data_IF_808815707209
#
_entry.id   IF_808815707209
#
_cell.length_a   1.000
_cell.length_b   1.000
_cell.length_c   1.000
_cell.angle_alpha   90.00
_cell.angle_beta   90.00
_cell.angle_gamma   90.00
#
_symmetry.space_group_name_H-M   'P 1'
#
loop_
_entity.id
_entity.type
_entity.pdbx_description
1 polymer ?
#
# COMPACT_ATOMS: atom_id res chain seq x y z
N UNK A 1 -44.16 -0.58 -12.39
CA UNK A 1 -44.40 0.31 -13.14
C UNK A 1 -43.40 0.50 -14.59
N UNK A 2 -44.08 0.39 -15.59
CA UNK A 2 -43.38 0.36 -16.78
C UNK A 2 -42.49 1.60 -17.45
N UNK A 3 -41.48 1.76 -16.61
CA UNK A 3 -40.59 2.99 -17.36
C UNK A 3 -40.07 2.61 -18.73
N UNK A 4 -40.31 3.35 -19.48
CA UNK A 4 -39.62 3.78 -20.79
C UNK A 4 -38.28 4.14 -21.03
N UNK A 5 -37.19 3.18 -20.98
CA UNK A 5 -35.99 3.52 -20.90
C UNK A 5 -35.45 4.76 -21.67
N UNK A 6 -35.28 5.70 -21.62
CA UNK A 6 -34.71 6.69 -22.74
C UNK A 6 -33.79 6.87 -22.97
N UNK A 7 -33.06 5.99 -24.02
CA UNK A 7 -31.84 6.41 -24.45
C UNK A 7 -32.13 7.38 -25.60
N UNK A 8 -31.63 8.58 -25.17
CA UNK A 8 -31.14 9.86 -26.31
C UNK A 8 -29.68 10.01 -26.69
N UNK A 9 -29.76 10.45 -27.69
CA UNK A 9 -28.42 11.07 -28.32
C UNK A 9 -28.59 12.91 -28.74
N UNK A 10 -28.58 13.83 -27.58
CA UNK A 10 -29.14 15.03 -28.12
C UNK A 10 -27.74 15.67 -28.31
N UNK A 11 -27.90 16.73 -29.36
CA UNK A 11 -26.88 17.66 -30.10
C UNK A 11 -27.91 18.92 -29.82
N UNK A 12 -27.58 19.97 -28.59
CA UNK A 12 -28.31 20.52 -28.66
C UNK A 12 -26.92 21.62 -28.74
N UNK A 13 -27.12 22.59 -29.60
CA UNK A 13 -25.71 23.73 -30.02
C UNK A 13 -24.44 22.66 -29.95
N UNK A 14 -24.25 22.41 -30.20
CA UNK A 14 -22.97 21.72 -30.85
C UNK A 14 -21.96 20.56 -29.51
N UNK A 15 -23.43 20.43 -28.85
CA UNK A 15 -22.89 19.56 -27.64
C UNK A 15 -23.34 17.97 -27.76
N UNK A 16 -22.89 16.83 -28.04
CA UNK A 16 -23.47 15.32 -28.21
C UNK A 16 -23.21 14.47 -26.76
N UNK A 17 -24.33 14.14 -25.92
CA UNK A 17 -24.32 13.96 -24.62
C UNK A 17 -25.31 12.52 -25.41
N UNK A 18 -24.76 11.15 -24.73
CA UNK A 18 -25.61 9.91 -24.53
C UNK A 18 -26.60 10.32 -23.24
N UNK A 19 -27.45 10.10 -23.05
CA UNK A 19 -28.52 9.64 -21.52
C UNK A 19 -29.59 8.67 -21.46
N UNK A 20 -28.57 7.45 -20.44
CA UNK A 20 -29.97 6.46 -20.41
C UNK A 20 -30.45 7.31 -19.25
N UNK A 21 -31.80 7.43 -19.67
CA UNK A 21 -32.70 7.98 -18.20
C UNK A 21 -32.58 9.83 -17.57
N UNK A 22 -31.97 10.04 -18.71
CA UNK A 22 -31.06 11.99 -18.12
C UNK A 22 -31.43 12.43 -19.47
N UNK A 23 -31.65 13.42 -19.52
CA UNK A 23 -32.09 14.54 -20.47
C UNK A 23 -31.66 16.00 -20.62
N UNK A 24 -30.66 15.94 -19.32
CA UNK A 24 -29.34 16.99 -19.43
C UNK A 24 -28.55 16.75 -18.39
N UNK A 25 -26.87 16.84 -18.39
CA UNK A 25 -26.30 17.22 -17.69
C UNK A 25 -25.51 18.38 -17.82
N UNK A 26 -25.64 19.72 -16.97
CA UNK A 26 -25.06 20.93 -17.22
C UNK A 26 -23.45 20.62 -16.96
N UNK A 27 -22.75 19.79 -16.15
CA UNK A 27 -21.32 19.97 -16.28
C UNK A 27 -20.80 18.84 -17.59
N UNK A 28 -21.53 18.32 -18.55
CA UNK A 28 -21.12 17.70 -19.91
C UNK A 28 -21.40 17.74 -20.97
N UNK A 29 -20.26 18.43 -21.68
CA UNK A 29 -20.60 18.73 -23.24
C UNK A 29 -20.99 17.75 -24.13
N UNK A 30 -19.76 16.59 -23.93
CA UNK A 30 -19.43 15.37 -24.51
C UNK A 30 -19.22 14.19 -23.73
N UNK A 31 -20.29 13.11 -23.70
CA UNK A 31 -19.91 11.74 -23.39
C UNK A 31 -21.43 10.71 -22.65
N UNK A 32 -21.39 10.25 -22.01
CA UNK A 32 -22.08 9.16 -21.33
C UNK A 32 -22.58 9.99 -19.99
N UNK A 33 -23.76 10.02 -19.79
CA UNK A 33 -24.85 10.14 -18.20
C UNK A 33 -25.60 9.06 -18.81
N UNK A 34 -25.32 8.37 -16.98
CA UNK A 34 -25.87 7.16 -16.85
C UNK A 34 -26.92 7.95 -15.60
N UNK A 35 -28.32 7.50 -15.66
CA UNK A 35 -28.96 7.91 -13.88
C UNK A 35 -30.05 6.53 -14.06
N UNK A 36 -29.75 6.62 -12.48
CA UNK A 36 -30.06 4.84 -12.29
C UNK A 36 -31.09 5.35 -11.41
N UNK A 37 -31.61 6.58 -11.26
CA UNK A 37 -32.60 7.20 -10.19
C UNK A 37 -32.42 6.43 -8.94
N UNK A 38 -33.12 6.02 -8.19
CA UNK A 38 -33.26 5.20 -6.68
C UNK A 38 -32.52 3.88 -6.97
N UNK A 39 -32.43 3.17 -7.86
CA UNK A 39 -31.62 1.75 -8.40
C UNK A 39 -30.25 1.60 -7.17
N UNK A 40 -29.70 1.08 -6.44
CA UNK A 40 -28.54 0.46 -5.95
C UNK A 40 -27.55 -0.24 -6.93
N UNK A 41 -28.06 -1.22 -7.87
CA UNK A 41 -27.51 -1.86 -8.71
C UNK A 41 -26.22 -1.41 -9.56
N UNK A 42 -25.86 -2.03 -10.53
CA UNK A 42 -24.49 -1.98 -11.31
C UNK A 42 -24.94 -1.16 -12.19
N UNK A 43 -24.70 0.33 -12.04
CA UNK A 43 -24.63 1.64 -13.10
C UNK A 43 -23.97 1.18 -14.73
N UNK A 44 -22.75 0.37 -14.41
CA UNK A 44 -22.44 -0.11 -15.71
C UNK A 44 -21.76 -1.40 -15.23
N UNK A 45 -22.00 -2.55 -16.49
CA UNK A 45 -21.74 -3.59 -16.31
C UNK A 45 -20.87 -4.04 -18.03
N UNK A 46 -19.58 -4.71 -17.92
CA UNK A 46 -19.07 -5.05 -18.96
C UNK A 46 -18.80 -6.27 -18.80
N UNK A 47 -18.80 -7.39 -19.79
CA UNK A 47 -19.38 -8.48 -19.66
C UNK A 47 -18.51 -9.77 -21.47
N UNK A 48 -17.83 -10.18 -20.97
CA UNK A 48 -17.41 -11.29 -21.77
C UNK A 48 -17.82 -12.64 -21.95
N UNK A 49 -18.51 -13.36 -22.97
CA UNK A 49 -18.64 -14.69 -22.88
C UNK A 49 -17.74 -15.43 -22.76
N UNK A 50 -16.56 -15.41 -23.00
CA UNK A 50 -15.43 -15.92 -22.53
C UNK A 50 -14.65 -16.38 -20.41
N UNK A 51 -15.55 -15.48 -20.19
CA UNK A 51 -15.52 -14.95 -18.87
C UNK A 51 -16.19 -15.80 -18.18
N UNK A 52 -16.38 -16.36 -16.94
CA UNK A 52 -17.01 -17.55 -16.27
C UNK A 52 -17.11 -17.51 -14.82
N UNK A 53 -16.72 -16.19 -13.96
CA UNK A 53 -16.32 -16.14 -13.06
C UNK A 53 -17.65 -17.03 -11.72
N UNK A 54 -17.35 -17.50 -10.56
CA UNK A 54 -17.90 -17.55 -9.52
C UNK A 54 -18.19 -16.84 -8.13
N UNK A 55 -18.54 -15.55 -8.32
CA UNK A 55 -18.11 -14.74 -7.84
C UNK A 55 -19.68 -14.07 -7.94
N UNK A 56 -20.72 -14.70 -8.15
CA UNK A 56 -21.93 -14.35 -8.28
C UNK A 56 -22.97 -13.48 -6.58
N UNK A 57 -22.17 -14.11 -5.50
CA UNK A 57 -22.86 -13.90 -4.36
C UNK A 57 -22.53 -12.81 -3.96
N UNK A 58 -23.79 -12.72 -3.03
CA UNK A 58 -23.89 -10.89 -2.58
C UNK A 58 -23.00 -10.52 -1.02
N UNK A 59 -22.02 -11.54 -0.66
CA UNK A 59 -21.47 -11.03 0.13
C UNK A 59 -20.43 -10.15 -0.28
N UNK A 60 -19.71 -9.40 0.90
CA UNK A 60 -18.55 -8.69 1.13
C UNK A 60 -18.94 -7.64 -0.50
N UNK A 61 -20.01 -7.50 -0.99
CA UNK A 61 -20.13 -6.36 -2.33
C UNK A 61 -19.55 -7.24 -3.69
N UNK A 62 -19.23 -8.43 -3.68
CA UNK A 62 -19.52 -9.05 -4.70
C UNK A 62 -20.92 -9.54 -5.33
N UNK A 63 -21.33 -9.18 -6.33
CA UNK A 63 -22.64 -9.12 -7.01
C UNK A 63 -22.90 -9.21 -8.10
N UNK A 64 -21.97 -10.26 -8.80
CA UNK A 64 -21.91 -9.53 -10.64
C UNK A 64 -22.48 -10.85 -11.28
N UNK A 65 -23.03 -10.43 -12.60
CA UNK A 65 -23.28 -11.98 -13.23
C UNK A 65 -22.09 -12.81 -13.69
N UNK A 66 -22.12 -13.77 -13.76
CA UNK A 66 -20.95 -14.99 -14.02
C UNK A 66 -19.74 -14.48 -15.08
N UNK A 67 -20.44 -13.66 -16.46
CA UNK A 67 -19.84 -13.37 -16.99
C UNK A 67 -19.15 -11.76 -17.19
N UNK A 68 -19.63 -11.47 -16.46
CA UNK A 68 -18.80 -9.50 -16.14
C UNK A 68 -17.73 -9.80 -15.17
N UNK A 69 -16.86 -8.68 -15.95
CA UNK A 69 -15.67 -8.72 -15.32
C UNK A 69 -15.09 -7.57 -14.75
N UNK A 70 -16.21 -6.16 -15.34
CA UNK A 70 -15.95 -5.68 -14.71
C UNK A 70 -17.39 -4.30 -14.61
N UNK A 71 -17.01 -4.10 -13.30
CA UNK A 71 -18.47 -3.29 -12.69
C UNK A 71 -17.94 -1.74 -11.92
N UNK A 72 -18.81 -0.96 -11.85
CA UNK A 72 -19.22 0.39 -11.75
C UNK A 72 -20.54 0.71 -10.94
N UNK A 73 -20.61 0.52 -9.27
CA UNK A 73 -22.22 0.98 -8.74
C UNK A 73 -22.10 1.68 -7.48
N UNK A 74 -23.52 2.19 -7.23
CA UNK A 74 -22.82 3.42 -5.88
C UNK A 74 -22.16 2.60 -4.75
N UNK A 75 -21.51 2.66 -3.59
CA UNK A 75 -20.82 1.80 -2.41
C UNK A 75 -22.25 1.86 -1.45
N UNK A 76 -22.69 3.21 -0.94
CA UNK A 76 -23.78 2.61 -0.05
C UNK A 76 -24.91 3.22 -0.78
N UNK A 77 -26.01 3.03 -0.78
CA UNK A 77 -27.09 3.45 -1.70
C UNK A 77 -27.59 4.87 -1.05
N UNK A 78 -27.94 5.41 0.64
CA UNK A 78 -28.12 6.79 0.66
C UNK A 78 -27.00 7.73 0.31
N UNK A 79 -25.81 7.17 0.74
CA UNK A 79 -24.64 8.43 0.88
C UNK A 79 -23.79 8.20 -0.60
N UNK A 80 -23.82 7.54 -1.46
CA UNK A 80 -23.56 7.54 -3.02
C UNK A 80 -21.86 6.82 -2.56
N UNK A 81 -21.08 7.50 -3.06
CA UNK A 81 -19.51 6.84 -3.52
C UNK A 81 -19.24 5.87 -4.84
N UNK A 82 -18.13 5.53 -4.95
CA UNK A 82 -18.14 4.93 -6.72
C UNK A 82 -17.68 3.47 -5.82
N UNK A 83 -18.43 2.50 -6.63
CA UNK A 83 -17.33 1.48 -6.04
C UNK A 83 -17.18 0.60 -7.64
N UNK A 84 -15.58 0.02 -7.98
CA UNK A 84 -15.36 -0.04 -9.11
C UNK A 84 -14.29 -1.05 -8.79
N UNK A 85 -15.47 -2.49 -9.30
CA UNK A 85 -14.57 -4.25 -9.35
C UNK A 85 -14.71 -4.34 -10.54
N UNK A 86 -13.37 -5.36 -10.26
CA UNK A 86 -12.95 -6.47 -11.21
C UNK A 86 -13.01 -7.82 -10.90
N UNK A 87 -13.24 -8.79 -11.33
CA UNK A 87 -13.63 -9.77 -11.58
C UNK A 87 -12.78 -10.88 -12.67
N UNK A 88 -11.93 -11.88 -11.82
CA UNK A 88 -11.24 -12.48 -12.60
C UNK A 88 -10.77 -14.00 -11.93
N UNK A 89 -11.18 -15.30 -13.09
CA UNK A 89 -10.78 -16.31 -12.48
C UNK A 89 -9.37 -16.62 -11.97
N UNK A 90 -8.25 -15.25 -12.23
CA UNK A 90 -6.92 -15.78 -12.15
C UNK A 90 -6.31 -14.69 -10.74
N UNK A 91 -5.48 -14.57 -10.71
CA UNK A 91 -4.70 -13.68 -9.41
C UNK A 91 -5.28 -12.33 -9.43
N UNK A 92 -5.32 -11.77 -10.80
CA UNK A 92 -5.65 -10.05 -10.70
C UNK A 92 -7.07 -10.06 -11.19
N UNK A 93 -7.52 -8.78 -10.00
CA UNK A 93 -9.20 -8.54 -10.63
C UNK A 93 -9.23 -7.27 -11.40
N UNK A 94 -8.44 -6.79 -10.80
CA UNK A 94 -8.17 -5.13 -10.97
C UNK A 94 -6.65 -4.37 -11.18
N UNK A 95 -6.50 -4.08 -12.65
CA UNK A 95 -5.48 -3.46 -12.36
C UNK A 95 -5.45 -2.03 -13.02
N UNK A 96 -4.84 -0.79 -12.06
CA UNK A 96 -4.82 0.30 -12.30
C UNK A 96 -3.60 0.63 -13.03
N UNK A 97 -3.25 1.35 -14.08
CA UNK A 97 -1.67 1.76 -14.97
C UNK A 97 -1.92 3.31 -15.36
N UNK A 98 -0.85 3.95 -15.30
CA UNK A 98 -1.04 5.22 -15.55
C UNK A 98 0.17 5.16 -16.77
N UNK A 99 -0.03 6.29 -18.00
CA UNK A 99 1.05 6.43 -18.77
C UNK A 99 0.67 7.71 -18.42
N UNK A 100 2.14 8.38 -18.23
CA UNK A 100 2.49 9.86 -18.07
C UNK A 100 3.34 10.19 -19.25
N UNK A 101 3.37 10.84 -19.86
CA UNK A 101 4.54 11.53 -21.02
C UNK A 101 6.07 12.57 -20.05
N UNK A 102 5.81 12.55 -19.25
CA UNK A 102 7.56 12.82 -18.68
C UNK A 102 7.10 11.87 -16.85
N UNK A 103 8.00 12.09 -16.19
CA UNK A 103 8.19 11.23 -14.89
C UNK A 103 8.49 12.73 -14.23
N UNK A 104 8.12 12.37 -12.64
CA UNK A 104 8.66 13.74 -11.65
C UNK A 104 9.19 13.06 -10.91
N UNK A 105 10.70 13.65 -10.57
CA UNK A 105 11.38 13.17 -9.26
C UNK A 105 11.28 14.51 -8.05
N UNK A 106 10.13 15.41 -8.24
CA UNK A 106 10.33 15.67 -7.25
C UNK A 106 9.70 14.99 -6.00
N UNK A 107 10.06 15.41 -4.34
CA UNK A 107 10.16 14.98 -3.53
C UNK A 107 9.20 16.08 -2.63
N UNK A 108 8.99 17.11 -2.78
CA UNK A 108 8.11 17.92 -2.30
C UNK A 108 6.58 17.84 -2.15
N UNK A 109 5.46 18.55 -1.04
CA UNK A 109 4.84 19.35 -1.49
C UNK A 109 3.74 19.10 -2.84
N UNK A 110 4.56 19.53 -3.69
CA UNK A 110 4.32 19.44 -4.70
C UNK A 110 4.73 18.29 -6.34
N UNK A 111 4.97 17.46 -5.19
CA UNK A 111 5.61 16.31 -6.14
C UNK A 111 4.46 15.20 -6.70
N UNK A 112 4.44 14.76 -8.06
CA UNK A 112 3.26 13.93 -8.79
C UNK A 112 3.70 12.68 -8.72
N UNK A 113 2.82 11.89 -9.23
CA UNK A 113 2.92 10.36 -9.30
C UNK A 113 2.31 9.99 -10.60
N UNK A 114 2.60 9.27 -11.21
CA UNK A 114 1.47 8.74 -12.76
C UNK A 114 0.37 8.09 -12.61
N UNK A 115 0.52 7.34 -10.89
CA UNK A 115 -1.00 7.05 -10.44
C UNK A 115 -0.98 7.46 -9.59
N UNK A 116 -1.86 8.58 -9.03
CA UNK A 116 -2.41 9.39 -8.05
C UNK A 116 -3.68 8.82 -7.57
N UNK A 117 -3.57 9.04 -6.01
CA UNK A 117 -4.52 9.01 -5.24
C UNK A 117 -4.76 9.93 -4.56
N UNK A 118 -6.10 11.10 -4.65
CA UNK A 118 -6.18 12.53 -3.66
C UNK A 118 -7.64 12.56 -3.25
N UNK A 119 -7.17 12.60 -1.98
CA UNK A 119 -9.04 12.87 -1.12
C UNK A 119 -8.86 13.80 -0.47
N UNK A 120 -10.61 14.83 -0.50
CA UNK A 120 -10.85 15.65 -0.30
C UNK A 120 -12.14 15.31 0.45
N UNK A 121 -12.52 16.12 1.28
CA UNK A 121 -13.62 16.18 2.46
C UNK A 121 -14.47 17.12 2.05
N UNK A 122 -16.16 17.19 1.80
CA UNK A 122 -17.21 18.30 1.60
C UNK A 122 -16.64 19.13 2.91
N UNK A 123 -16.87 20.56 2.74
CA UNK A 123 -16.53 21.24 4.15
C UNK A 123 -17.77 21.50 4.99
N UNK A 124 -17.40 21.33 5.90
CA UNK A 124 -18.72 21.18 7.34
C UNK A 124 -19.30 22.51 7.90
N UNK A 125 -20.50 21.95 7.48
CA UNK A 125 -21.47 23.15 7.39
C UNK A 125 -22.51 24.23 6.83
N UNK A 126 -21.76 23.62 5.06
CA UNK A 126 -22.59 24.18 4.11
C UNK A 126 -23.49 23.70 3.10
N UNK A 127 -24.47 24.10 3.20
CA UNK A 127 -25.01 23.70 1.74
C UNK A 127 -24.64 23.68 0.31
N UNK A 128 -22.96 23.85 0.63
CA UNK A 128 -22.46 24.28 -0.31
C UNK A 128 -22.20 23.45 -1.04
N UNK A 129 -21.10 23.71 -2.19
CA UNK A 129 -20.69 22.66 -3.36
C UNK A 129 -19.10 22.93 -2.89
N UNK A 130 -18.45 23.35 -1.76
CA UNK A 130 -16.75 23.50 -1.46
C UNK A 130 -16.47 22.33 -1.43
N UNK A 131 -15.42 21.93 -1.26
CA UNK A 131 -14.32 21.07 -0.24
C UNK A 131 -13.50 21.62 0.02
N UNK A 132 -13.07 20.40 1.14
CA UNK A 132 -11.29 20.75 1.95
C UNK A 132 -10.43 20.12 1.29
N UNK A 133 -9.81 20.25 2.05
CA UNK A 133 -8.13 19.19 2.22
C UNK A 133 -8.85 18.02 4.04
N UNK A 134 -8.21 17.05 4.01
CA UNK A 134 -8.74 15.74 5.21
C UNK A 134 -8.00 17.11 6.20
N UNK A 135 -8.75 16.76 7.46
CA UNK A 135 -8.30 17.28 8.55
C UNK A 135 -7.10 16.48 9.01
N UNK A 136 -6.13 16.75 10.37
CA UNK A 136 -5.37 16.11 10.86
C UNK A 136 -5.71 14.67 11.32
N UNK A 137 -4.98 13.82 11.13
CA UNK A 137 -5.16 12.05 11.73
C UNK A 137 -6.42 11.68 10.58
N UNK A 138 -6.88 12.44 9.70
CA UNK A 138 -7.51 11.83 8.72
C UNK A 138 -7.22 11.34 7.75
N UNK A 139 -7.60 9.50 7.12
CA UNK A 139 -7.23 8.84 6.57
C UNK A 139 -7.35 9.17 5.04
N UNK A 140 -6.44 9.12 4.48
CA UNK A 140 -6.39 9.32 3.02
C UNK A 140 -6.11 8.33 1.92
N UNK A 141 -5.79 6.88 2.43
CA UNK A 141 -5.35 5.58 1.79
C UNK A 141 -5.47 4.54 2.23
N UNK A 142 -6.22 3.83 2.19
CA UNK A 142 -6.08 2.10 2.98
C UNK A 142 -6.20 1.15 2.32
N UNK A 143 -6.01 0.16 2.41
CA UNK A 143 -5.54 -1.40 2.13
C UNK A 143 -6.33 -2.17 3.51
N UNK A 144 -7.21 -2.94 2.43
CA UNK A 144 -8.12 -4.03 3.41
C UNK A 144 -7.68 -5.09 2.65
N UNK A 145 -8.25 -5.98 3.77
CA UNK A 145 -8.22 -7.60 3.32
C UNK A 145 -9.76 -8.34 3.85
N UNK A 146 -10.28 -8.44 3.38
CA UNK A 146 -11.57 -8.56 3.47
C UNK A 146 -12.55 -7.71 3.69
N UNK A 147 -13.75 -8.04 4.48
CA UNK A 147 -15.05 -7.27 4.81
C UNK A 147 -14.93 -6.44 6.00
N UNK A 148 -13.67 -6.51 7.18
CA UNK A 148 -13.21 -5.47 7.83
C UNK A 148 -11.82 -5.44 8.40
N UNK A 149 -10.69 -5.80 7.88
CA UNK A 149 -9.94 -6.03 7.59
C UNK A 149 -9.05 -5.18 7.45
N UNK A 150 -8.33 -3.14 7.98
CA UNK A 150 -7.48 -2.84 7.22
C UNK A 150 -6.27 -3.10 7.60
N UNK A 151 -5.31 -3.49 6.67
CA UNK A 151 -4.28 -3.91 6.88
C UNK A 151 -2.79 -2.74 7.24
N UNK A 152 -3.23 -1.99 6.20
CA UNK A 152 -2.61 -0.37 5.61
C UNK A 152 -3.07 0.74 5.92
N UNK A 153 -2.80 1.94 6.49
CA UNK A 153 -3.43 2.97 6.26
C UNK A 153 -2.43 4.61 5.92
N UNK A 154 -2.24 5.15 4.91
CA UNK A 154 -1.62 6.43 4.70
C UNK A 154 -2.75 7.66 5.24
N UNK A 155 -2.68 8.37 6.40
CA UNK A 155 -3.06 9.22 6.55
C UNK A 155 -2.62 10.63 6.30
N UNK A 156 -3.44 11.91 6.18
CA UNK A 156 -3.18 13.23 5.57
C UNK A 156 -1.79 13.64 5.73
N UNK A 157 -0.90 13.44 7.22
CA UNK A 157 -0.08 13.93 7.20
C UNK A 157 1.13 12.92 6.58
N UNK A 158 0.63 11.91 5.79
CA UNK A 158 2.07 10.97 5.79
C UNK A 158 2.18 9.37 6.56
N UNK A 159 1.79 9.67 7.37
CA UNK A 159 1.97 8.68 8.88
C UNK A 159 1.68 7.44 8.19
N UNK A 160 1.97 6.43 8.48
CA UNK A 160 1.58 4.72 7.76
C UNK A 160 1.64 4.22 9.40
N UNK A 161 -0.25 3.62 9.11
CA UNK A 161 -0.22 2.33 9.64
C UNK A 161 -0.63 1.16 9.57
N UNK A 162 -0.06 0.06 9.47
CA UNK A 162 0.25 -1.51 9.47
C UNK A 162 -0.51 -1.89 10.58
N UNK A 163 -1.06 -2.95 10.16
CA UNK A 163 -1.47 -4.48 10.65
C UNK A 163 -0.03 -5.45 10.81
N UNK A 164 1.06 -5.69 11.49
CA UNK A 164 2.14 -6.44 11.60
C UNK A 164 1.75 -6.69 12.90
N UNK A 165 1.73 -8.83 12.96
CA UNK A 165 1.85 -8.99 14.12
C UNK A 165 3.39 -9.05 15.06
N UNK A 166 3.37 -9.45 15.95
CA UNK A 166 4.80 -9.55 16.32
C UNK A 166 5.52 -10.77 16.19
N UNK A 167 7.32 -10.46 15.45
CA UNK A 167 8.15 -11.47 15.56
C UNK A 167 9.23 -11.36 16.54
N UNK A 168 9.64 -12.52 17.45
CA UNK A 168 10.38 -12.40 17.95
C UNK A 168 11.94 -12.90 17.17
N UNK A 169 12.82 -11.68 17.18
CA UNK A 169 14.14 -12.00 16.78
C UNK A 169 15.56 -12.59 17.90
N UNK A 170 14.71 -12.37 19.15
CA UNK A 170 16.06 -13.28 20.12
C UNK A 170 16.79 -14.15 19.95
N UNK A 171 16.42 -14.71 18.81
CA UNK A 171 17.23 -16.26 18.74
C UNK A 171 18.53 -15.96 17.66
N UNK A 172 18.58 -14.35 17.39
CA UNK A 172 19.60 -13.81 16.60
C UNK A 172 20.21 -12.77 16.82
N UNK A 173 21.52 -12.51 16.29
CA UNK A 173 22.13 -11.68 16.12
C UNK A 173 21.61 -10.17 15.67
N UNK A 174 20.94 -9.43 15.90
CA UNK A 174 19.64 -8.38 14.88
C UNK A 174 20.70 -7.47 14.69
N UNK A 175 21.85 -7.01 14.84
CA UNK A 175 22.55 -6.03 14.92
C UNK A 175 23.56 -6.30 13.37
N UNK A 176 23.95 -7.90 13.62
CA UNK A 176 24.49 -8.59 12.43
C UNK A 176 23.68 -9.11 11.23
N UNK A 177 22.11 -9.18 11.78
CA UNK A 177 21.40 -9.21 10.59
C UNK A 177 20.93 -7.62 9.39
N UNK A 178 20.73 -6.55 10.24
CA UNK A 178 20.65 -5.38 10.05
C UNK A 178 21.83 -5.39 9.28
N UNK A 179 22.95 -5.38 8.95
CA UNK A 179 23.85 -5.20 8.41
C UNK A 179 24.29 -6.22 7.52
N UNK A 180 23.94 -7.14 7.36
CA UNK A 180 23.60 -8.44 6.26
C UNK A 180 22.53 -7.87 5.19
N UNK A 181 21.76 -7.30 5.64
CA UNK A 181 20.20 -6.89 4.93
C UNK A 181 21.14 -5.57 4.61
N UNK A 182 21.71 -4.65 4.85
CA UNK A 182 22.14 -3.37 4.47
C UNK A 182 23.41 -3.73 3.08
N UNK A 183 24.08 -5.01 3.41
CA UNK A 183 25.38 -4.74 2.31
C UNK A 183 24.90 -6.11 0.87
N UNK A 184 23.20 -7.18 1.33
CA UNK A 184 22.94 -7.66 0.66
C UNK A 184 22.02 -6.50 -0.32
N UNK A 185 21.65 -5.30 -0.05
CA UNK A 185 20.48 -4.67 -0.95
C UNK A 185 21.97 -3.90 -1.40
N UNK A 186 23.49 -3.45 -1.08
CA UNK A 186 24.14 -2.89 -2.07
C UNK A 186 24.63 -3.60 -3.14
N UNK A 187 25.02 -4.86 -2.84
CA UNK A 187 25.13 -5.67 -3.96
C UNK A 187 24.35 -6.07 -5.37
N UNK A 188 22.91 -5.64 -4.73
CA UNK A 188 22.19 -5.76 -5.59
C UNK A 188 22.33 -4.78 -6.79
N UNK A 189 23.17 -3.54 -6.29
CA UNK A 189 22.84 -1.99 -7.47
C UNK A 189 24.60 -1.94 -7.64
N UNK A 190 25.08 -2.48 -8.81
CA UNK A 190 26.35 -2.44 -9.40
C UNK A 190 27.30 -1.59 -9.78
N UNK A 191 26.01 0.03 -9.94
CA UNK A 191 26.56 1.16 -10.11
C UNK A 191 26.29 2.14 -9.08
N UNK A 192 26.71 1.78 -7.75
CA UNK A 192 27.26 2.68 -6.87
C UNK A 192 28.25 1.96 -6.40
N UNK A 193 29.27 3.24 -6.10
CA UNK A 193 30.68 2.75 -5.63
C UNK A 193 31.12 2.16 -4.72
N UNK A 194 31.66 0.70 -4.64
CA UNK A 194 31.81 -0.14 -3.57
C UNK A 194 33.33 0.79 -2.45
N UNK A 195 32.33 0.48 -1.42
CA UNK A 195 33.48 0.83 -0.62
C UNK A 195 34.42 -0.37 -0.28
N UNK A 196 35.77 -0.06 0.01
CA UNK A 196 36.84 -1.43 0.49
C UNK A 196 36.34 -2.08 1.14
N UNK A 197 35.33 -2.19 2.09
CA UNK A 197 34.58 -3.27 2.68
C UNK A 197 34.09 -4.58 2.16
N UNK A 198 33.68 -4.52 0.96
CA UNK A 198 33.20 -5.38 -0.39
C UNK A 198 33.77 -6.84 -0.11
N UNK A 199 34.83 -6.57 -0.09
CA UNK A 199 35.84 -8.07 -0.10
C UNK A 199 35.87 -9.26 0.99
N UNK A 200 35.11 -8.79 2.39
CA UNK A 200 35.16 -9.56 3.12
C UNK A 200 33.42 -9.97 3.12
N UNK A 201 32.65 -8.83 3.04
CA UNK A 201 30.91 -9.28 2.98
C UNK A 201 30.55 -10.41 1.81
N UNK A 202 31.47 -10.51 0.78
CA UNK A 202 30.26 -11.69 0.24
C UNK A 202 30.40 -13.33 0.77
N UNK A 203 31.13 -13.45 1.46
CA UNK A 203 30.91 -14.59 2.47
C UNK A 203 29.67 -14.42 3.56
N UNK A 204 30.10 -13.18 4.33
CA UNK A 204 28.87 -12.55 4.84
C UNK A 204 27.38 -12.77 4.54
N UNK A 205 27.10 -11.94 3.48
CA UNK A 205 25.78 -12.04 2.85
C UNK A 205 25.26 -13.25 2.13
N UNK A 206 26.38 -14.21 1.72
CA UNK A 206 25.88 -15.62 1.75
C UNK A 206 25.47 -16.52 2.52
N UNK A 207 26.16 -16.01 3.61
CA UNK A 207 25.63 -16.91 4.83
C UNK A 207 24.40 -16.35 5.43
N UNK A 208 24.32 -15.12 5.48
CA UNK A 208 22.78 -14.26 6.13
C UNK A 208 21.19 -14.23 4.93
N UNK A 209 21.76 -14.07 3.68
CA UNK A 209 20.67 -14.46 3.06
C UNK A 209 19.59 -14.96 3.20
N UNK A 210 19.87 -16.49 3.72
CA UNK A 210 18.90 -17.20 3.80
C UNK A 210 18.03 -16.90 5.05
N UNK A 211 18.31 -16.60 5.61
CA UNK A 211 17.96 -15.95 7.57
C UNK A 211 17.47 -15.21 7.18
N UNK A 212 17.91 -14.35 6.39
CA UNK A 212 16.83 -12.66 5.93
C UNK A 212 15.64 -13.12 5.03
N UNK A 213 15.68 -14.13 4.15
CA UNK A 213 14.74 -14.71 3.53
C UNK A 213 13.77 -15.42 4.44
N UNK A 214 14.41 -16.69 5.65
CA UNK A 214 13.27 -17.41 6.53
C UNK A 214 12.75 -16.44 7.54
N UNK A 215 13.42 -15.26 7.81
CA UNK A 215 12.69 -14.57 8.79
C UNK A 215 12.06 -13.24 8.21
N UNK A 216 11.53 -13.42 6.97
CA UNK A 216 10.45 -12.80 6.03
C UNK A 216 10.81 -11.16 5.85
N UNK A 217 12.22 -10.79 5.96
CA UNK A 217 12.85 -9.65 5.73
C UNK A 217 13.28 -9.28 4.49
N UNK A 218 13.75 -10.60 3.68
CA UNK A 218 13.81 -10.48 2.40
C UNK A 218 12.76 -11.23 1.50
N UNK A 219 12.07 -10.94 0.64
CA UNK A 219 10.81 -11.54 -0.13
C UNK A 219 11.17 -12.89 -0.94
N UNK A 220 12.80 -12.87 -1.31
CA UNK A 220 13.37 -14.31 -1.99
C UNK A 220 14.82 -13.61 -2.13
N UNK A 221 15.93 -14.29 -3.24
CA UNK A 221 17.24 -14.19 -3.08
C UNK A 221 17.49 -13.08 -3.80
N UNK A 222 18.31 -12.36 -3.67
CA UNK A 222 18.75 -10.99 -4.14
C UNK A 222 20.30 -11.57 -5.39
N UNK A 223 19.28 -12.30 -6.53
CA UNK A 223 20.24 -12.96 -7.57
C UNK A 223 20.26 -11.31 -8.54
N UNK A 224 21.60 -11.13 -8.77
CA UNK A 224 22.08 -10.90 -9.75
C UNK A 224 22.04 -11.28 -11.12
N UNK A 225 20.25 -11.13 -11.72
CA UNK A 225 20.33 -11.59 -13.04
C UNK A 225 19.16 -10.31 -13.40
N UNK A 226 19.75 -9.96 -14.54
CA UNK A 226 19.27 -8.77 -15.59
C UNK A 226 17.36 -8.58 -15.57
N UNK A 227 16.82 -7.89 -14.31
CA UNK A 227 15.54 -7.84 -14.89
C UNK A 227 14.51 -8.68 -13.98
N UNK A 228 14.60 -9.82 -13.60
CA UNK A 228 13.46 -10.68 -12.75
C UNK A 228 14.24 -10.70 -11.68
N UNK A 229 13.08 -11.17 -10.88
CA UNK A 229 12.68 -12.05 -9.24
C UNK A 229 13.89 -11.65 -8.26
N UNK A 230 13.70 -9.79 -8.01
CA UNK A 230 14.58 -9.04 -6.86
C UNK A 230 13.85 -9.59 -5.38
N UNK A 231 14.83 -10.75 -4.74
CA UNK A 231 13.37 -9.81 -3.33
C UNK A 231 13.34 -8.68 -2.92
N UNK A 232 12.17 -8.19 -2.80
CA UNK A 232 11.81 -7.14 -1.87
C UNK A 232 11.70 -7.14 -0.12
N UNK A 233 11.89 -6.10 -0.18
CA UNK A 233 12.04 -6.08 1.29
C UNK A 233 10.88 -5.68 2.16
N UNK A 234 11.14 -6.41 3.39
CA UNK A 234 9.29 -6.26 4.46
C UNK A 234 9.95 -5.35 5.21
N UNK A 235 9.54 -4.00 5.22
CA UNK A 235 9.50 -3.18 5.68
C UNK A 235 8.99 -3.35 7.19
N UNK A 236 8.47 -3.38 7.31
CA UNK A 236 7.70 -4.27 9.02
C UNK A 236 8.64 -4.64 9.56
N UNK A 237 9.17 -5.64 8.84
CA UNK A 237 10.32 -6.97 9.56
C UNK A 237 11.33 -6.39 9.85
N UNK A 238 11.76 -5.75 8.94
CA UNK A 238 13.10 -4.76 9.13
C UNK A 238 13.04 -3.59 10.25
N UNK A 239 11.94 -2.97 9.94
CA UNK A 239 11.44 -2.02 11.83
C UNK A 239 12.13 -2.51 12.80
N UNK A 240 11.61 -4.09 13.02
CA UNK A 240 11.46 -4.85 14.42
C UNK A 240 12.87 -5.55 14.43
N UNK A 241 13.22 -5.44 13.38
CA UNK A 241 15.12 -6.06 13.46
C UNK A 241 15.78 -4.86 14.09
N UNK A 242 15.63 -3.64 13.14
CA UNK A 242 16.19 -2.30 13.82
C UNK A 242 15.71 -2.44 15.26
N UNK A 243 14.23 -2.83 16.01
CA UNK A 243 13.84 -2.34 17.42
C UNK A 243 14.90 -3.36 18.31
N UNK A 244 14.77 -4.33 17.79
CA UNK A 244 15.30 -5.76 18.29
C UNK A 244 17.06 -5.60 18.52
N UNK A 245 17.62 -4.61 17.33
CA UNK A 245 19.25 -4.58 17.35
C UNK A 245 19.19 -3.45 18.75
N UNK A 246 18.53 -2.92 18.67
CA UNK A 246 18.76 -1.54 19.28
C UNK A 246 18.45 -2.04 21.18
N UNK A 247 17.08 -3.18 21.43
CA UNK A 247 17.36 -3.31 22.26
C UNK A 247 18.69 -4.81 22.77
N UNK A 248 18.42 -5.15 21.99
CA UNK A 248 20.08 -6.24 22.51
C UNK A 248 21.34 -5.61 23.30
N UNK A 249 21.54 -4.01 22.17
CA UNK A 249 22.68 -3.50 22.15
C UNK A 249 22.83 -2.56 23.90
N UNK A 250 21.05 -2.18 24.06
CA UNK A 250 20.97 -1.87 25.37
C UNK A 250 20.67 -3.04 26.50
N UNK A 251 20.84 -3.65 26.50
CA UNK A 251 21.21 -5.08 27.58
C UNK A 251 22.72 -5.42 27.49
N UNK A 252 23.76 -5.41 26.34
CA UNK A 252 24.83 -5.46 26.56
C UNK A 252 25.72 -4.60 27.26
N UNK A 253 24.88 -3.08 26.86
CA UNK A 253 25.41 -1.93 27.81
C UNK A 253 25.66 -2.18 29.36
N UNK A 254 23.73 -2.54 29.48
CA UNK A 254 23.66 -2.58 31.02
C UNK A 254 24.44 -3.27 31.38
N UNK A 255 24.77 -5.06 31.19
CA UNK A 255 25.45 -6.05 31.85
C UNK A 255 26.59 -5.32 31.96
N UNK A 256 27.48 -4.19 30.56
CA UNK A 256 28.73 -3.97 31.01
C UNK A 256 29.02 -2.61 32.20
N UNK A 257 27.92 -2.22 32.35
CA UNK A 257 28.15 -0.99 33.55
C UNK A 257 28.34 -1.77 34.89
N UNK A 258 26.82 -2.93 35.07
CA UNK A 258 26.82 -3.82 36.23
C UNK A 258 28.30 -4.28 36.16
N UNK A 259 29.36 -5.11 35.60
CA UNK A 259 30.38 -5.46 35.64
C UNK A 259 31.56 -4.03 35.74
N UNK A 260 31.55 -3.63 35.35
CA UNK A 260 32.24 -2.21 35.71
C UNK A 260 31.97 -1.40 37.07
N UNK A 261 31.03 -1.34 37.83
CA UNK A 261 30.24 -1.00 38.97
C UNK A 261 31.06 -1.85 39.56
N UNK A 262 30.84 -3.40 39.64
CA UNK A 262 31.55 -4.15 40.29
C UNK A 262 32.93 -4.37 40.74
N UNK A 263 33.74 -3.88 39.69
CA UNK A 263 35.02 -3.97 39.22
C UNK A 263 35.41 -2.85 39.97
N UNK A 264 34.97 -1.69 40.19
CA UNK A 264 35.39 -0.28 40.80
C UNK A 264 35.17 -0.48 42.43
N UNK A 265 33.79 -1.29 42.60
CA UNK A 265 33.59 -1.91 43.95
C UNK A 265 34.98 -2.96 44.24
N UNK A 266 35.58 -4.05 43.93
CA UNK A 266 36.97 -4.53 44.23
C UNK A 266 38.11 -3.70 44.35
N UNK A 267 38.20 -2.26 43.13
CA UNK A 267 39.26 -1.63 43.03
C UNK A 267 39.35 -0.73 44.76
N UNK A 268 38.15 -0.23 45.20
CA UNK A 268 37.91 0.35 46.24
C UNK A 268 38.02 -0.42 47.40
N UNK A 269 37.62 -1.60 47.33
CA UNK A 269 37.78 -2.78 49.21
C UNK A 269 39.54 -3.16 48.79
N UNK A 270 40.26 -2.81 47.77
CA UNK A 270 41.16 -3.13 47.03
C UNK A 270 42.49 -2.34 47.85
N UNK A 271 42.12 -0.49 47.84
CA UNK A 271 42.46 0.55 48.45
C UNK A 271 42.60 0.72 49.85
N UNK A 272 41.62 0.68 50.22
CA UNK A 272 41.05 1.24 51.45
C UNK A 272 41.37 -0.44 52.42
N UNK A 273 42.24 -1.22 52.07
CA UNK A 273 42.26 -2.29 53.07
C UNK A 273 43.85 -2.43 53.13
N UNK A 274 44.49 -1.43 52.70
CA UNK A 274 46.05 -0.96 52.34
C UNK A 274 46.24 0.13 53.49
#
# INVERSE_FOLDING_TARGET
GNGSVKMRAIMPGGCAMFGINEDSNGKMAFGMTINQGAEDDEGLAVKSSDVAHGMTGGGSGAGAETDSYFTVKKLVAANGGALVQGYSEGVTGLSLRGFGGSGCSTHTASGQATVMSKGNKRTCGGSGSSNTALGSNENLFAVESGACCTKFIVDKEGDIFYDGGATAYDAYCDAQLTRALSSTMQAAYPCRPTNIITNRWDEFISYNEQTLIDLNILGGPVVDVEYQDRGLVNLTQLQRLHNSAIWQLHSKLKDQEDELTALKGQITALTEGR
#
